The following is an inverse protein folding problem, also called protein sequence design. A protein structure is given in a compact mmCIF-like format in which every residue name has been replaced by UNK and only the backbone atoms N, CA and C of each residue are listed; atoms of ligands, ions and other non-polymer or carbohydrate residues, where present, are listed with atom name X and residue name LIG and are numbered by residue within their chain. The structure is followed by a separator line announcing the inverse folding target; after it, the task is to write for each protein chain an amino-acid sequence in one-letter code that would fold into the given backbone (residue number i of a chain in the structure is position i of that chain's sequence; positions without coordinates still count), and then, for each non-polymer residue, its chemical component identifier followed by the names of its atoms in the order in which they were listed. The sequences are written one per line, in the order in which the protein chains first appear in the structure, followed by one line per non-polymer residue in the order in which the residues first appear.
data_IF_871456950407
#
_entry.id   IF_871456950407
#
_cell.length_a   1.000
_cell.length_b   1.000
_cell.length_c   1.000
_cell.angle_alpha   90.00
_cell.angle_beta   90.00
_cell.angle_gamma   90.00
#
_symmetry.space_group_name_H-M   'P 1'
#
loop_
_entity.id
_entity.type
_entity.pdbx_description
1 polymer ?
#
# COMPACT_ATOMS: atom_id res chain seq x y z
N UNK A 1 14.16 2.31 2.03
CA UNK A 1 14.77 2.67 3.29
C UNK A 1 13.30 1.63 4.26
N UNK A 2 13.70 1.17 5.43
CA UNK A 2 12.71 0.25 6.10
C UNK A 2 11.22 1.50 6.34
N UNK A 3 10.05 1.02 6.55
CA UNK A 3 9.17 2.32 6.27
C UNK A 3 9.67 2.67 8.06
N UNK A 4 9.30 0.89 8.96
CA UNK A 4 9.07 1.08 9.97
C UNK A 4 9.66 -0.07 10.49
N UNK A 5 9.74 -1.02 12.11
CA UNK A 5 10.27 -1.48 12.73
C UNK A 5 9.29 -2.03 13.55
N UNK A 6 8.83 -3.05 14.19
CA UNK A 6 8.36 -3.60 15.67
C UNK A 6 6.68 -3.60 15.11
N UNK A 7 5.76 -4.15 16.45
CA UNK A 7 4.73 -4.96 16.28
C UNK A 7 3.56 -3.82 15.26
N UNK A 8 2.45 -4.37 14.51
CA UNK A 8 1.70 -3.38 13.52
C UNK A 8 0.44 -4.40 14.02
N UNK A 9 -0.68 -3.61 14.22
CA UNK A 9 -1.97 -3.87 14.65
C UNK A 9 -1.95 -5.49 15.91
N UNK A 10 -1.06 -6.72 16.17
CA UNK A 10 -0.84 -7.06 17.01
C UNK A 10 -1.03 -8.62 16.14
N UNK A 11 -0.75 -8.21 15.20
CA UNK A 11 -0.34 -9.29 14.06
C UNK A 11 0.42 -9.63 13.00
N UNK A 12 1.06 -8.33 13.36
CA UNK A 12 2.18 -8.91 12.25
C UNK A 12 3.97 -7.69 12.95
N UNK A 13 4.32 -8.41 12.89
CA UNK A 13 6.06 -7.41 13.68
C UNK A 13 6.56 -7.32 11.45
N UNK A 14 7.16 -5.82 11.64
CA UNK A 14 7.79 -5.25 10.33
C UNK A 14 9.34 -5.28 10.76
N UNK A 15 9.84 -6.69 10.20
CA UNK A 15 11.04 -6.56 9.87
C UNK A 15 12.43 -6.11 8.75
N UNK A 16 13.38 -6.16 8.98
CA UNK A 16 14.38 -5.41 7.90
C UNK A 16 14.81 -6.62 7.10
N UNK A 17 14.91 -8.22 7.45
CA UNK A 17 15.27 -9.01 7.03
C UNK A 17 13.82 -9.66 6.08
N UNK A 18 12.55 -9.19 6.19
CA UNK A 18 11.50 -9.22 5.19
C UNK A 18 11.48 -8.26 4.02
N UNK A 19 12.41 -7.37 3.93
CA UNK A 19 12.80 -6.84 2.43
C UNK A 19 14.18 -6.67 1.90
N UNK A 20 14.43 -7.60 0.70
CA UNK A 20 15.50 -8.08 0.28
C UNK A 20 15.39 -7.98 -1.64
N UNK A 21 16.90 -7.99 -1.99
CA UNK A 21 16.48 -8.18 -3.41
C UNK A 21 17.15 -9.61 -3.91
N UNK A 22 16.51 -9.90 -4.93
CA UNK A 22 16.50 -11.23 -4.81
C UNK A 22 17.64 -11.00 -6.12
N UNK A 23 18.64 -12.29 -6.40
CA UNK A 23 19.36 -12.54 -7.33
C UNK A 23 18.86 -11.72 -9.39
N UNK A 24 17.65 -11.70 -9.45
CA UNK A 24 17.21 -11.34 -10.99
C UNK A 24 16.83 -9.77 -10.63
N UNK A 25 17.08 -9.26 -9.29
CA UNK A 25 16.85 -7.50 -8.91
C UNK A 25 15.39 -6.69 -8.71
N UNK A 26 14.54 -8.28 -8.57
CA UNK A 26 13.24 -7.69 -7.76
C UNK A 26 13.60 -7.82 -6.30
N UNK A 27 12.71 -7.00 -6.15
CA UNK A 27 12.09 -6.36 -4.67
C UNK A 27 11.41 -7.79 -3.94
N UNK A 28 11.88 -8.11 -2.94
CA UNK A 28 11.01 -8.91 -2.36
C UNK A 28 10.92 -8.48 -1.08
N UNK A 29 9.29 -8.70 -0.92
CA UNK A 29 8.29 -8.13 0.72
C UNK A 29 7.40 -9.21 1.02
N UNK A 30 8.48 -10.02 2.47
CA UNK A 30 8.23 -11.47 2.14
C UNK A 30 7.01 -10.81 3.77
N UNK A 31 5.77 -12.02 3.82
CA UNK A 31 5.38 -12.45 5.08
C UNK A 31 5.09 -13.86 5.59
N UNK A 32 6.05 -13.71 6.79
CA UNK A 32 6.07 -14.97 6.92
C UNK A 32 5.95 -15.57 8.18
N UNK A 33 5.04 -16.79 8.50
CA UNK A 33 4.44 -16.72 9.73
C UNK A 33 5.54 -17.49 10.17
N UNK A 34 5.94 -16.69 11.92
CA UNK A 34 6.83 -17.28 13.03
C UNK A 34 5.97 -17.32 14.30
N UNK A 35 5.75 -18.61 14.43
CA UNK A 35 4.84 -18.78 15.91
C UNK A 35 3.31 -18.51 16.05
N UNK A 36 3.62 -17.41 16.73
CA UNK A 36 2.17 -16.68 16.89
C UNK A 36 1.59 -15.62 15.95
N UNK A 37 2.63 -15.08 15.59
CA UNK A 37 2.96 -13.81 15.00
C UNK A 37 2.94 -14.10 13.80
N UNK A 38 3.17 -12.69 12.58
CA UNK A 38 3.51 -12.88 11.05
C UNK A 38 4.91 -12.30 11.28
N UNK A 39 6.22 -12.14 10.72
CA UNK A 39 6.84 -11.32 10.24
C UNK A 39 6.85 -10.97 9.26
N UNK A 40 6.45 -9.91 8.64
CA UNK A 40 5.86 -8.70 7.47
C UNK A 40 7.20 -8.10 7.26
N UNK A 41 6.97 -7.27 5.70
CA UNK A 41 7.84 -6.39 5.30
C UNK A 41 7.16 -4.92 4.97
N UNK A 42 7.77 -4.28 5.05
CA UNK A 42 7.80 -2.49 4.85
C UNK A 42 8.66 -1.79 4.13
N UNK A 43 8.69 -1.28 3.31
CA UNK A 43 9.70 -0.11 2.79
C UNK A 43 8.96 1.26 2.50
N UNK A 44 9.55 2.39 2.67
CA UNK A 44 9.36 3.64 2.46
C UNK A 44 10.24 4.61 1.56
N UNK A 45 9.85 5.76 1.00
CA UNK A 45 10.85 6.88 0.79
C UNK A 45 10.49 7.59 1.96
N UNK A 46 9.80 8.10 2.81
CA UNK A 46 9.71 9.29 3.46
C UNK A 46 10.96 10.14 3.90
N UNK A 47 12.40 9.82 3.85
CA UNK A 47 13.09 10.44 4.34
C UNK A 47 13.91 10.51 3.02
N UNK A 48 13.46 9.69 1.92
CA UNK A 48 14.67 10.13 0.89
C UNK A 48 14.32 10.62 -0.83
N UNK A 49 13.16 10.33 -0.87
CA UNK A 49 12.13 10.74 -2.03
C UNK A 49 10.59 11.28 -1.53
N UNK A 50 10.02 12.27 -1.87
CA UNK A 50 8.96 12.88 -1.38
C UNK A 50 8.83 13.89 -2.77
N UNK A 51 7.31 13.47 -3.75
CA UNK A 51 6.94 14.02 -4.69
C UNK A 51 5.89 14.11 -4.71
N UNK A 52 5.05 16.01 -5.39
CA UNK A 52 3.97 15.82 -5.67
C UNK A 52 3.27 15.80 -7.41
N UNK A 53 2.26 15.23 -7.52
CA UNK A 53 1.84 14.34 -8.96
C UNK A 53 2.96 13.71 -9.69
N UNK A 54 2.30 12.91 -10.45
CA UNK A 54 3.55 12.21 -11.61
C UNK A 54 2.64 11.22 -12.01
N UNK A 55 3.20 10.24 -12.69
CA UNK A 55 3.20 9.34 -12.81
C UNK A 55 3.65 7.99 -11.99
N UNK A 56 3.26 6.78 -11.50
CA UNK A 56 3.39 5.93 -10.38
C UNK A 56 3.14 4.31 -11.37
N UNK A 57 4.17 3.43 -11.04
CA UNK A 57 3.53 2.36 -11.70
C UNK A 57 4.64 1.16 -10.93
N UNK A 58 3.95 0.10 -10.72
CA UNK A 58 4.57 -1.28 -10.66
C UNK A 58 4.02 -2.10 -11.10
N UNK A 59 5.34 -3.20 -11.26
CA UNK A 59 4.98 -4.80 -12.16
C UNK A 59 4.92 -5.75 -10.92
N UNK A 60 3.83 -6.12 -10.18
CA UNK A 60 3.53 -6.11 -8.85
C UNK A 60 3.26 -8.67 -9.13
N UNK A 61 4.36 -9.01 -8.37
CA UNK A 61 3.57 -10.49 -8.38
C UNK A 61 2.74 -10.78 -7.31
N UNK A 62 1.95 -11.18 -7.08
CA UNK A 62 0.44 -11.14 -6.45
C UNK A 62 0.70 -12.10 -5.25
N UNK A 63 0.73 -12.01 -3.92
CA UNK A 63 0.46 -13.33 -2.26
C UNK A 63 -0.55 -13.92 -2.98
N UNK A 64 -0.12 -15.02 -2.73
CA UNK A 64 -1.35 -16.20 -3.10
C UNK A 64 -1.96 -16.81 -1.73
N UNK A 65 -1.62 -16.14 -0.93
CA UNK A 65 -1.78 -17.32 0.69
C UNK A 65 -3.19 -16.27 1.06
N UNK A 66 -4.48 -17.08 1.44
CA UNK A 66 -5.67 -16.65 1.66
C UNK A 66 -5.12 -15.75 3.00
N UNK A 67 -6.02 -14.94 3.24
CA UNK A 67 -5.69 -13.81 3.98
C UNK A 67 -4.83 -13.17 5.03
N UNK A 68 -3.85 -13.01 3.93
CA UNK A 68 -2.87 -11.87 3.27
C UNK A 68 -3.05 -10.72 2.56
N UNK A 69 -2.09 -9.79 2.57
CA UNK A 69 -2.74 -8.37 1.79
C UNK A 69 -1.50 -8.03 1.16
N UNK A 70 -0.98 -7.46 0.14
CA UNK A 70 -0.39 -6.71 -0.01
C UNK A 70 -0.85 -5.35 -1.01
N UNK A 71 -0.06 -4.06 -1.03
CA UNK A 71 -0.37 -2.55 -1.19
C UNK A 71 1.18 -2.02 -1.74
N UNK A 72 0.39 -0.61 -2.73
CA UNK A 72 1.75 0.50 -2.80
C UNK A 72 0.74 1.60 -2.91
N UNK A 73 1.39 2.48 -2.49
CA UNK A 73 0.26 3.39 -2.08
C UNK A 73 1.43 4.65 -1.57
N UNK A 74 0.89 5.88 -1.67
CA UNK A 74 1.61 6.87 -1.07
C UNK A 74 0.93 7.53 0.02
N UNK A 75 1.72 8.78 0.50
CA UNK A 75 0.84 9.42 2.00
C UNK A 75 1.59 10.77 1.96
N UNK A 76 1.09 12.02 2.34
CA UNK A 76 1.48 12.90 2.71
C UNK A 76 2.31 12.78 4.13
N UNK A 77 3.34 13.93 4.08
CA UNK A 77 3.70 13.82 5.92
C UNK A 77 3.05 14.46 6.80
N UNK A 78 2.04 15.93 5.90
CA UNK A 78 0.92 16.33 6.96
C UNK A 78 -0.10 15.18 7.05
N UNK A 79 -0.38 13.94 6.78
CA UNK A 79 -1.44 13.08 6.91
C UNK A 79 -1.94 13.37 8.39
N UNK A 80 -3.59 14.25 8.18
CA UNK A 80 -4.42 14.33 9.47
C UNK A 80 -3.62 15.37 10.28
N UNK A 81 -2.74 16.43 9.88
CA UNK A 81 -2.73 17.39 10.74
C UNK A 81 -3.70 18.26 10.66
N UNK A 82 -4.32 18.69 9.54
CA UNK A 82 -5.28 19.80 9.76
C UNK A 82 -6.57 18.86 9.22
N UNK A 83 -7.72 18.86 9.97
CA UNK A 83 -9.02 18.22 9.70
C UNK A 83 -9.75 19.58 8.94
N UNK A 84 -10.28 18.05 8.07
CA UNK A 84 -11.32 19.12 6.75
C UNK A 84 -10.50 19.71 5.69
N UNK A 85 -9.30 19.75 5.88
CA UNK A 85 -8.09 20.74 4.99
C UNK A 85 -7.40 19.64 4.37
N UNK A 86 -8.13 18.63 3.00
CA UNK A 86 -7.10 17.66 2.72
C UNK A 86 -5.65 18.38 1.48
N UNK A 87 -5.83 20.05 0.94
CA UNK A 87 -5.32 20.57 0.58
C UNK A 87 -4.23 20.91 1.37
N UNK A 88 -4.32 21.56 2.79
CA UNK A 88 -2.62 21.45 4.01
C UNK A 88 -2.36 20.40 4.06
N UNK A 89 -3.02 19.31 4.84
CA UNK A 89 -2.45 17.84 5.19
C UNK A 89 -2.59 16.66 4.41
N UNK A 90 -2.76 16.81 2.88
CA UNK A 90 -2.70 16.06 1.87
C UNK A 90 -3.57 14.69 2.28
N UNK A 91 -3.24 14.22 1.63
CA UNK A 91 -3.95 12.19 1.67
C UNK A 91 -2.99 11.31 1.72
N UNK A 92 -3.88 10.21 1.88
CA UNK A 92 -3.25 8.88 1.78
C UNK A 92 -3.50 8.52 0.28
N UNK A 93 -3.08 7.63 -0.85
CA UNK A 93 -3.35 7.10 -2.15
C UNK A 93 -3.10 6.05 -2.27
N UNK A 94 -3.86 5.15 -1.69
CA UNK A 94 -3.83 3.88 -1.86
C UNK A 94 -4.13 3.40 -3.61
N UNK A 95 -2.79 3.30 -4.37
CA UNK A 95 -2.84 3.04 -5.27
C UNK A 95 -2.82 1.62 -5.81
N UNK A 96 -2.84 0.79 -5.04
CA UNK A 96 -3.66 -0.60 -4.68
C UNK A 96 -3.34 -1.01 -3.35
N UNK A 97 -4.39 -1.70 -2.80
CA UNK A 97 -4.46 -2.88 -2.06
C UNK A 97 -5.29 -4.01 -2.46
N UNK A 98 -4.38 -5.12 -2.67
CA UNK A 98 -4.64 -6.67 -2.67
C UNK A 98 -4.87 -7.52 -1.25
N UNK A 99 -6.41 -7.54 -1.29
CA UNK A 99 -6.57 -8.97 -0.59
C UNK A 99 -7.04 -10.09 -1.25
N UNK A 100 -5.50 -11.32 -0.91
CA UNK A 100 -6.49 -12.53 -1.18
C UNK A 100 -7.48 -13.25 -0.24
N UNK A 101 -8.40 -13.29 -0.82
CA UNK A 101 -9.56 -14.20 0.03
C UNK A 101 -10.04 -15.14 -0.86
N UNK A 102 -10.72 -15.99 0.05
CA UNK A 102 -11.30 -17.51 -0.42
C UNK A 102 -12.04 -17.80 -1.35
N UNK A 103 -13.12 -16.69 -2.03
CA UNK A 103 -13.68 -16.91 -3.06
C UNK A 103 -13.17 -15.79 -4.01
N UNK A 104 -13.23 -14.11 -4.34
CA UNK A 104 -12.69 -13.87 -5.18
C UNK A 104 -11.79 -12.95 -4.04
N UNK A 105 -10.47 -12.65 -5.48
CA UNK A 105 -9.79 -11.33 -4.40
C UNK A 105 -10.24 -10.28 -4.96
N UNK A 106 -9.41 -9.13 -4.27
CA UNK A 106 -9.73 -7.79 -4.31
C UNK A 106 -8.68 -7.21 -4.22
N UNK A 107 -8.73 -5.55 -5.52
CA UNK A 107 -8.13 -5.28 -5.51
C UNK A 107 -8.62 -3.91 -5.53
N UNK A 108 -8.40 -2.85 -4.15
CA UNK A 108 -8.93 -1.87 -3.90
C UNK A 108 -8.16 -0.22 -4.31
N UNK A 109 -8.70 0.55 -4.94
CA UNK A 109 -7.97 1.71 -5.30
C UNK A 109 -8.94 2.71 -3.93
N UNK A 110 -7.91 3.62 -3.22
CA UNK A 110 -8.79 4.58 -2.18
C UNK A 110 -7.84 5.51 -2.08
N UNK A 111 -8.36 6.45 -1.82
CA UNK A 111 -7.83 7.88 -0.98
C UNK A 111 -8.43 7.97 -0.02
N UNK A 112 -7.96 8.15 0.80
CA UNK A 112 -8.15 8.83 2.38
C UNK A 112 -7.73 10.05 2.93
N UNK A 113 -8.71 10.35 4.24
CA UNK A 113 -8.01 11.83 4.17
C UNK A 113 -8.40 12.27 5.67
N UNK A 114 -8.07 12.89 6.54
CA UNK A 114 -8.37 13.86 7.75
C UNK A 114 -7.50 12.78 9.06
N UNK A 115 -6.65 11.78 7.99
CA UNK A 115 -5.57 11.10 9.29
C UNK A 115 -6.74 9.77 9.40
N UNK A 116 -5.60 8.65 10.20
CA UNK A 116 -6.64 7.94 11.09
C UNK A 116 -7.25 8.11 12.33
N UNK A 117 -8.51 7.75 12.64
CA UNK A 117 -9.16 7.52 14.14
C UNK A 117 -10.91 8.68 13.71
N UNK A 118 -11.42 8.98 14.73
CA UNK A 118 -13.24 9.62 14.29
C UNK A 118 -12.75 10.42 13.56
N UNK A 119 -12.32 11.07 12.94
CA UNK A 119 -12.72 11.84 11.72
C UNK A 119 -12.08 11.18 10.15
N UNK A 120 -11.63 10.12 10.54
CA UNK A 120 -11.20 9.28 9.28
C UNK A 120 -12.13 9.77 8.03
N UNK A 121 -11.93 9.55 7.10
CA UNK A 121 -13.01 9.91 5.50
C UNK A 121 -11.74 9.00 4.57
N UNK A 122 -12.86 8.49 3.63
CA UNK A 122 -12.32 7.84 2.58
C UNK A 122 -13.09 8.04 1.44
N UNK A 123 -12.69 7.46 -0.41
CA UNK A 123 -13.08 7.55 -1.36
C UNK A 123 -12.70 6.57 -2.09
N UNK A 124 -13.28 5.40 -2.12
CA UNK A 124 -12.53 4.16 -3.31
C UNK A 124 -12.88 3.48 -3.83
N UNK A 125 -12.83 2.67 -4.92
CA UNK A 125 -13.12 1.61 -5.52
C UNK A 125 -12.61 0.61 -5.63
N UNK A 126 -13.50 -0.84 -5.42
CA UNK A 126 -13.04 -1.99 -5.30
C UNK A 126 -13.26 -2.52 -6.73
N UNK A 127 -11.96 -3.27 -6.96
CA UNK A 127 -12.75 -4.61 -8.52
C UNK A 127 -12.31 -6.03 -7.74
N UNK A 128 -13.30 -6.76 -7.82
CA UNK A 128 -12.86 -8.15 -7.71
C UNK A 128 -12.64 -8.93 -9.01
N UNK A 129 -11.37 -9.48 -8.50
CA UNK A 129 -10.63 -10.83 -9.31
C UNK A 129 -10.57 -12.06 -9.06
N UNK A 130 -10.70 -12.81 -10.00
CA UNK A 130 -10.24 -13.99 -10.00
C UNK A 130 -8.81 -14.65 -10.39
N UNK A 131 -7.99 -15.06 -9.46
CA UNK A 131 -6.75 -15.73 -10.18
C UNK A 131 -5.51 -14.70 -10.48
N UNK A 132 -5.67 -13.86 -10.44
CA UNK A 132 -4.82 -12.53 -10.39
C UNK A 132 -3.58 -12.80 -9.78
N UNK A 133 -2.43 -13.18 -10.53
CA UNK A 133 -1.25 -13.34 -9.97
C UNK A 133 -0.25 -12.49 -10.34
N UNK A 134 -0.05 -11.99 -11.39
CA UNK A 134 0.66 -10.67 -12.08
C UNK A 134 -0.68 -9.58 -12.46
N UNK A 135 0.45 -8.53 -12.01
CA UNK A 135 -0.66 -7.07 -12.03
C UNK A 135 0.27 -6.01 -12.47
N UNK A 136 0.40 -5.25 -13.66
CA UNK A 136 0.42 -3.67 -13.83
C UNK A 136 0.08 -2.52 -13.02
N UNK A 137 -0.03 -1.82 -12.00
CA UNK A 137 -0.28 -1.20 -11.41
C UNK A 137 0.09 0.23 -11.42
N UNK A 138 -0.78 1.43 -12.08
CA UNK A 138 -1.05 2.64 -12.39
C UNK A 138 -1.07 3.64 -11.51
N UNK A 139 -0.47 4.69 -11.07
CA UNK A 139 -1.50 6.26 -11.42
C UNK A 139 -0.97 7.19 -11.45
N UNK A 140 -2.25 8.09 -12.63
CA UNK A 140 -1.74 9.05 -13.17
C UNK A 140 -2.24 10.64 -12.33
N UNK A 141 -1.71 10.98 -11.31
CA UNK A 141 -2.14 12.16 -10.83
C UNK A 141 -1.23 13.21 -11.11
N UNK A 142 -1.96 14.38 -11.08
CA UNK A 142 -2.00 16.05 -11.40
C UNK A 142 -2.85 16.80 -10.58
N UNK A 143 -2.65 18.24 -10.03
CA UNK A 143 -3.57 18.65 -9.81
C UNK A 143 -5.12 18.84 -9.63
N UNK A 144 -5.04 18.39 -10.72
CA UNK A 144 -6.95 18.21 -10.84
C UNK A 144 -7.48 16.81 -11.20
N UNK A 145 -6.77 15.45 -11.29
CA UNK A 145 -7.03 14.58 -11.45
C UNK A 145 -6.19 13.59 -10.92
N UNK A 146 -7.05 12.15 -10.50
CA UNK A 146 -5.96 10.96 -10.22
C UNK A 146 -6.78 9.94 -10.80
N UNK A 147 -6.36 9.78 -11.28
CA UNK A 147 -6.96 8.56 -12.64
C UNK A 147 -5.59 6.91 -11.80
N UNK A 148 -6.43 5.96 -11.62
CA UNK A 148 -5.78 4.46 -11.24
C UNK A 148 -5.96 3.39 -11.76
N UNK A 149 -5.40 2.41 -12.33
CA UNK A 149 -5.57 1.46 -13.46
C UNK A 149 -4.75 0.26 -12.56
N UNK A 150 -6.04 -0.90 -13.01
CA UNK A 150 -5.01 -1.73 -12.90
C UNK A 150 -5.22 -2.62 -14.83
N UNK A 151 -3.82 -3.23 -14.74
CA UNK A 151 -3.51 -3.64 -16.13
C UNK A 151 -3.97 -4.96 -16.58
#
# INVERSE_FOLDING_TARGET
EFRYTGSRRGYGIVKAENCYLDNAGHLIIEAKKADTVYHIGQVGTQKTFLVQYGYFECSVQLITQVGSSCSFWLQSPSFGKIIDDPAKSGTEIDIFEYRKKVRNDEVHHTIHWNGYGEFHEQHGKVRSTKELTLAFILLDWNGLRTNMFLC
#
